data_IF_922796614504
#
_entry.id   IF_922796614504
#
_cell.length_a   1.000
_cell.length_b   1.000
_cell.length_c   1.000
_cell.angle_alpha   90.00
_cell.angle_beta   90.00
_cell.angle_gamma   90.00
#
_symmetry.space_group_name_H-M   'P 1'
#
loop_
_entity.id
_entity.type
_entity.pdbx_description
1 polymer ?
#
# COMPACT_ATOMS: atom_id res chain seq x y z
N UNK A 1 2.97 4.49 -4.77
CA UNK A 1 4.53 4.14 -4.72
C UNK A 1 5.20 3.38 -6.00
N UNK A 2 5.10 2.13 -5.86
CA UNK A 2 5.82 0.46 -6.67
C UNK A 2 4.58 -0.22 -6.72
N UNK A 3 5.29 -0.96 -7.84
CA UNK A 3 4.13 -2.16 -8.48
C UNK A 3 4.85 -3.45 -7.65
N UNK A 4 4.17 -4.19 -6.72
CA UNK A 4 4.15 -5.16 -6.07
C UNK A 4 3.39 -6.38 -5.84
N UNK A 5 2.45 -5.98 -7.19
CA UNK A 5 1.55 -7.20 -7.60
C UNK A 5 1.72 -8.47 -7.86
N UNK A 6 3.41 -8.85 -8.60
CA UNK A 6 3.86 -9.91 -8.85
C UNK A 6 4.04 -11.04 -8.13
N UNK A 7 4.79 -10.11 -6.65
CA UNK A 7 5.29 -10.96 -5.40
C UNK A 7 4.04 -11.26 -4.92
N UNK A 8 3.02 -10.45 -4.70
CA UNK A 8 1.74 -10.60 -3.97
C UNK A 8 0.79 -11.85 -4.37
N UNK A 9 0.74 -11.55 -5.58
CA UNK A 9 0.08 -12.92 -6.63
C UNK A 9 0.64 -14.19 -6.89
N UNK A 10 1.82 -14.09 -6.67
CA UNK A 10 2.31 -15.55 -6.97
C UNK A 10 3.26 -16.36 -5.18
N UNK A 11 2.69 -15.74 -3.97
CA UNK A 11 2.73 -15.68 -3.01
C UNK A 11 1.48 -16.46 -2.46
N UNK A 12 0.05 -15.81 -2.84
CA UNK A 12 -0.95 -16.51 -2.86
C UNK A 12 -1.10 -17.57 -3.93
N UNK A 13 -0.26 -17.89 -4.58
CA UNK A 13 -0.77 -19.30 -5.64
C UNK A 13 0.19 -20.02 -4.89
N UNK A 14 1.30 -19.54 -4.46
CA UNK A 14 2.50 -20.56 -3.52
C UNK A 14 1.65 -21.15 -2.58
N UNK A 15 1.17 -21.14 -1.82
CA UNK A 15 -0.05 -21.08 -0.48
C UNK A 15 -1.22 -21.82 -0.82
N UNK A 16 -1.82 -21.36 -1.88
CA UNK A 16 -2.57 -22.10 -2.62
C UNK A 16 -2.18 -23.57 -2.81
N UNK A 17 -1.53 -23.53 -3.62
CA UNK A 17 -0.56 -24.71 -4.59
C UNK A 17 -0.28 -25.99 -3.23
N UNK A 18 0.49 -25.46 -2.36
CA UNK A 18 0.65 -25.95 -1.40
C UNK A 18 -0.70 -26.54 -0.63
N UNK A 19 -1.70 -26.28 -0.31
CA UNK A 19 -2.80 -26.41 0.52
C UNK A 19 -3.73 -26.99 -0.64
N UNK A 20 -3.11 -27.52 -1.94
CA UNK A 20 -4.06 -28.40 -2.75
C UNK A 20 -4.80 -27.52 -3.48
N UNK A 21 -4.67 -26.32 -3.47
CA UNK A 21 -5.71 -25.61 -4.08
C UNK A 21 -5.22 -25.29 -5.68
N UNK A 22 -6.45 -24.94 -6.91
CA UNK A 22 -5.98 -24.30 -7.80
C UNK A 22 -5.39 -23.05 -8.11
N UNK A 23 -4.57 -22.80 -8.91
CA UNK A 23 -4.42 -21.14 -8.58
C UNK A 23 -5.03 -20.39 -9.48
N UNK A 24 -5.02 -19.41 -9.17
CA UNK A 24 -6.30 -17.86 -9.13
C UNK A 24 -5.30 -17.18 -10.36
N UNK A 25 -5.77 -16.42 -11.38
CA UNK A 25 -5.68 -15.34 -12.46
C UNK A 25 -4.90 -14.45 -11.40
N UNK A 26 -3.59 -13.28 -11.79
CA UNK A 26 -3.05 -12.57 -10.95
C UNK A 26 -4.20 -11.52 -11.31
N UNK A 27 -4.67 -11.12 -11.91
CA UNK A 27 -5.66 -9.87 -11.93
C UNK A 27 -6.60 -9.77 -10.46
N UNK A 28 -7.56 -11.15 -10.62
CA UNK A 28 -8.26 -11.73 -9.77
C UNK A 28 -7.41 -11.55 -8.38
N UNK A 29 -6.65 -11.75 -8.64
CA UNK A 29 -6.23 -11.91 -7.04
C UNK A 29 -5.69 -10.18 -6.54
N UNK A 30 -5.22 -9.91 -7.58
CA UNK A 30 -5.21 -7.99 -7.20
C UNK A 30 -6.36 -7.33 -6.78
N UNK A 31 -7.19 -7.71 -7.17
CA UNK A 31 -8.55 -7.47 -7.01
C UNK A 31 -9.16 -7.27 -5.73
N UNK A 32 -9.29 -8.84 -5.38
CA UNK A 32 -9.69 -9.37 -3.98
C UNK A 32 -8.79 -9.43 -2.73
N UNK A 33 -7.31 -8.86 -3.06
CA UNK A 33 -6.50 -8.37 -1.87
C UNK A 33 -6.76 -7.02 -1.52
N UNK A 34 -7.52 -5.93 -2.48
CA UNK A 34 -7.83 -4.63 -1.98
C UNK A 34 -9.09 -4.20 -1.72
N UNK A 35 -9.57 -5.55 -1.97
CA UNK A 35 -11.15 -5.46 -1.83
C UNK A 35 -11.53 -5.04 -0.33
N UNK A 36 -11.59 -4.29 0.27
CA UNK A 36 -12.30 -4.12 1.97
C UNK A 36 -12.90 -5.14 2.47
N UNK A 37 -14.35 -5.49 1.85
CA UNK A 37 -15.28 -6.27 1.96
C UNK A 37 -15.01 -7.79 2.45
N UNK A 38 -13.58 -8.32 1.76
CA UNK A 38 -13.28 -9.05 1.63
C UNK A 38 -12.31 -9.78 3.06
N UNK A 39 -12.93 -11.21 3.57
CA UNK A 39 -11.69 -11.86 4.33
C UNK A 39 -10.40 -12.57 3.53
N UNK A 40 -9.38 -11.81 3.54
CA UNK A 40 -8.37 -12.81 2.49
C UNK A 40 -8.28 -14.02 2.74
N UNK A 41 -8.15 -14.82 4.58
CA UNK A 41 -8.07 -15.86 4.66
C UNK A 41 -9.20 -16.92 4.05
N UNK A 42 -10.61 -15.97 4.35
CA UNK A 42 -11.50 -17.13 3.85
C UNK A 42 -11.64 -17.05 2.34
N UNK A 43 -11.36 -16.22 1.83
CA UNK A 43 -11.93 -15.94 0.37
C UNK A 43 -10.30 -16.84 -0.42
N UNK A 44 -9.36 -16.62 -0.14
CA UNK A 44 -7.94 -17.45 -0.81
C UNK A 44 -7.88 -18.71 -0.34
N UNK A 45 -8.49 -19.11 1.10
CA UNK A 45 -7.87 -20.45 1.91
C UNK A 45 -8.93 -21.22 2.29
N UNK A 46 -10.11 -20.98 2.42
CA UNK A 46 -11.18 -21.31 3.18
C UNK A 46 -11.62 -21.62 4.60
N UNK A 47 -10.07 -20.48 5.40
CA UNK A 47 -10.13 -20.78 6.74
C UNK A 47 -10.69 -19.34 7.21
N UNK A 48 -10.99 -19.21 8.34
CA UNK A 48 -12.04 -17.81 9.22
C UNK A 48 -10.59 -16.82 9.56
N UNK A 49 -9.45 -17.68 9.77
CA UNK A 49 -8.28 -16.85 9.65
C UNK A 49 -7.18 -17.92 9.13
N UNK A 50 -6.10 -16.98 8.99
CA UNK A 50 -4.81 -17.31 8.50
C UNK A 50 -3.79 -18.38 9.90
N UNK A 51 -4.24 -19.75 9.25
CA UNK A 51 -3.47 -20.22 10.30
C UNK A 51 -1.89 -20.62 9.98
N UNK A 52 -1.70 -21.09 11.37
CA UNK A 52 -0.20 -20.82 11.18
C UNK A 52 0.94 -20.91 9.33
N UNK A 53 0.43 -22.66 9.53
CA UNK A 53 0.64 -23.18 7.58
C UNK A 53 0.81 -21.53 6.85
N UNK A 54 -0.16 -21.47 6.47
CA UNK A 54 -0.74 -20.60 5.61
C UNK A 54 0.20 -19.32 6.12
N UNK A 55 0.42 -18.73 7.07
CA UNK A 55 1.57 -17.72 7.64
C UNK A 55 2.76 -18.35 7.61
N UNK A 56 3.07 -19.37 7.48
CA UNK A 56 4.64 -19.90 7.24
C UNK A 56 4.95 -20.24 5.76
N UNK A 57 4.10 -20.63 4.97
CA UNK A 57 4.49 -20.55 3.42
C UNK A 57 4.19 -19.42 3.08
N UNK A 58 3.67 -18.09 3.34
CA UNK A 58 3.57 -16.68 2.41
C UNK A 58 4.92 -16.53 2.87
N UNK A 59 5.11 -16.68 4.22
CA UNK A 59 6.86 -15.65 4.85
C UNK A 59 7.84 -16.42 4.23
N UNK A 60 7.73 -17.83 4.08
CA UNK A 60 9.09 -18.65 3.22
C UNK A 60 9.18 -17.79 1.55
N UNK A 61 8.05 -17.83 1.18
CA UNK A 61 8.08 -17.57 0.12
C UNK A 61 8.18 -16.00 -0.67
N UNK A 62 7.45 -15.22 0.03
CA UNK A 62 7.54 -14.12 0.01
C UNK A 62 9.02 -12.92 0.63
N UNK A 63 9.27 -13.63 1.58
CA UNK A 63 10.73 -13.33 2.09
C UNK A 63 11.66 -13.41 0.92
N UNK A 64 11.83 -14.44 0.08
CA UNK A 64 12.79 -14.93 -1.03
C UNK A 64 12.57 -13.96 -2.19
N UNK A 65 10.95 -13.87 -2.55
CA UNK A 65 10.69 -13.27 -4.18
C UNK A 65 10.21 -11.92 -3.66
N UNK A 66 10.13 -11.22 -2.55
CA UNK A 66 9.23 -9.62 -2.66
C UNK A 66 9.92 -8.87 -3.35
N UNK A 67 11.31 -8.61 -3.53
CA UNK A 67 11.96 -7.89 -4.11
C UNK A 67 12.06 -7.89 -5.80
N UNK A 68 11.62 -9.82 -6.34
CA UNK A 68 11.74 -9.82 -7.76
C UNK A 68 10.62 -9.13 -8.92
N UNK A 69 10.75 -8.62 -9.80
CA UNK A 69 10.06 -7.95 -10.48
C UNK A 69 9.42 -6.42 -10.07
N UNK A 70 10.51 -5.93 -9.14
CA UNK A 70 9.81 -4.53 -8.41
C UNK A 70 9.99 -3.90 -9.13
N UNK A 71 8.80 -3.12 -8.83
CA UNK A 71 9.38 -1.73 -10.14
C UNK A 71 8.77 -0.16 -9.09
N UNK A 72 9.30 0.84 -9.78
CA UNK A 72 8.47 2.09 -8.95
C UNK A 72 7.82 2.74 -10.50
N UNK A 73 6.53 3.26 -9.98
CA UNK A 73 5.52 3.48 -11.50
C UNK A 73 6.14 4.95 -11.80
N UNK A 74 6.08 4.75 -13.17
CA UNK A 74 6.83 5.82 -14.09
C UNK A 74 6.31 7.46 -13.37
N UNK A 75 7.26 8.35 -13.17
CA UNK A 75 7.04 9.86 -12.49
C UNK A 75 7.49 9.52 -11.29
N UNK A 76 7.31 8.77 -10.71
CA UNK A 76 7.38 8.55 -9.32
C UNK A 76 8.52 9.05 -8.50
N UNK A 77 9.51 8.52 -8.63
CA UNK A 77 11.01 8.70 -8.08
C UNK A 77 11.30 10.38 -8.31
N UNK A 78 11.02 10.91 -9.68
CA UNK A 78 10.79 12.15 -9.65
C UNK A 78 10.36 13.01 -8.94
N UNK A 79 8.94 12.92 -8.42
CA UNK A 79 8.14 13.46 -7.84
C UNK A 79 8.30 13.63 -6.06
N UNK A 80 8.92 12.28 -5.56
CA UNK A 80 9.21 12.32 -4.54
C UNK A 80 10.46 13.09 -4.28
N UNK A 81 11.28 12.37 -5.30
CA UNK A 81 12.41 14.20 -5.72
C UNK A 81 12.47 15.45 -5.31
N UNK A 82 11.57 15.80 -5.67
CA UNK A 82 11.12 17.43 -5.68
C UNK A 82 10.19 17.33 -4.75
N UNK A 83 9.19 16.63 -4.23
CA UNK A 83 8.97 17.05 -3.11
C UNK A 83 9.68 17.16 -1.57
N UNK A 84 10.45 16.25 -1.46
CA UNK A 84 11.30 16.07 0.02
C UNK A 84 12.11 17.00 0.32
N UNK A 85 11.84 18.26 -0.07
CA UNK A 85 12.87 19.52 0.33
C UNK A 85 11.64 20.58 0.91
N UNK A 86 10.22 20.36 0.32
CA UNK A 86 9.39 21.21 1.02
C UNK A 86 8.33 20.56 2.06
N UNK A 87 8.04 19.06 1.48
CA UNK A 87 6.98 18.39 2.30
C UNK A 87 8.07 17.44 3.46
N UNK A 88 6.80 16.81 4.35
CA UNK A 88 7.72 15.75 4.94
C UNK A 88 6.73 14.60 4.57
N UNK A 89 7.96 13.48 3.91
CA UNK A 89 7.01 12.30 3.73
C UNK A 89 7.53 11.30 4.13
N UNK A 90 5.94 10.67 4.55
CA UNK A 90 6.21 9.00 4.92
C UNK A 90 4.76 8.06 4.36
N UNK A 91 4.98 6.87 4.41
CA UNK A 91 4.34 5.58 4.32
C UNK A 91 3.38 5.41 5.27
N UNK A 92 1.97 4.70 5.02
CA UNK A 92 1.17 4.28 5.32
C UNK A 92 0.70 2.90 4.59
N UNK A 93 0.91 1.83 4.64
CA UNK A 93 0.61 0.76 4.30
C UNK A 93 0.16 -0.37 4.98
N UNK A 94 -0.71 -1.50 4.19
CA UNK A 94 -0.98 -2.05 4.89
C UNK A 94 -0.44 -4.06 4.81
N UNK A 95 0.46 -3.84 4.16
CA UNK A 95 1.90 -4.60 4.32
C UNK A 95 2.57 -4.70 5.33
N UNK A 96 3.33 -5.56 5.76
CA UNK A 96 4.30 -5.20 7.04
C UNK A 96 5.01 -4.45 6.96
N UNK A 97 5.31 -3.68 7.90
CA UNK A 97 6.40 -2.90 7.99
C UNK A 97 8.17 -3.37 7.43
N UNK A 98 8.33 -4.20 7.84
CA UNK A 98 9.55 -4.89 7.20
C UNK A 98 9.32 -4.87 6.17
N UNK A 99 8.76 -5.32 5.25
CA UNK A 99 8.62 -5.87 3.87
C UNK A 99 8.89 -4.53 3.16
N UNK A 100 7.73 -3.40 3.90
CA UNK A 100 7.60 -1.99 3.55
C UNK A 100 9.15 -1.29 3.06
N UNK A 101 9.75 -1.43 4.08
CA UNK A 101 11.25 -1.12 4.32
C UNK A 101 12.12 -1.66 3.50
N UNK A 102 12.30 -3.40 3.28
CA UNK A 102 13.06 -4.11 2.77
C UNK A 102 12.66 -3.36 0.80
N UNK A 103 11.19 -3.20 0.57
CA UNK A 103 11.40 -2.72 -0.80
C UNK A 103 11.64 -1.55 -1.01
N UNK A 104 10.87 -0.14 -0.49
CA UNK A 104 11.43 0.82 -0.26
C UNK A 104 12.88 1.19 -0.67
N UNK A 105 13.78 0.54 0.08
CA UNK A 105 14.94 0.61 0.31
C UNK A 105 15.77 -0.33 -1.61
N UNK A 106 15.04 -1.25 -1.49
CA UNK A 106 15.91 -1.78 -2.62
C UNK A 106 15.49 -1.26 -3.89
N UNK A 107 14.41 0.08 -4.02
CA UNK A 107 14.58 0.44 -5.08
C UNK A 107 14.64 2.14 -4.82
N UNK A 108 15.41 1.91 -3.84
CA UNK A 108 16.03 3.83 -3.93
C UNK A 108 15.27 4.95 -3.11
N UNK A 109 13.92 4.04 -2.82
CA UNK A 109 13.34 5.35 -2.36
C UNK A 109 13.02 5.51 -0.40
N UNK A 110 13.79 4.10 -0.26
CA UNK A 110 13.33 4.48 1.63
C UNK A 110 14.25 5.61 2.19
N UNK A 111 14.67 6.28 1.72
CA UNK A 111 15.57 7.30 2.26
C UNK A 111 14.95 8.79 2.29
N UNK A 112 13.93 8.45 1.30
CA UNK A 112 12.85 9.94 1.37
C UNK A 112 11.97 10.20 2.81
N UNK A 113 11.53 8.84 3.03
CA UNK A 113 10.71 9.19 3.99
C UNK A 113 11.13 8.81 5.42
N UNK A 114 10.39 9.64 6.33
CA UNK A 114 10.69 9.59 7.47
C UNK A 114 9.76 8.90 8.40
N UNK A 115 9.00 8.07 8.09
CA UNK A 115 8.41 7.47 8.69
C UNK A 115 7.66 6.27 7.69
N UNK A 116 8.02 5.15 8.01
CA UNK A 116 7.30 4.16 6.60
C UNK A 116 6.54 3.21 7.99
N UNK A 117 5.04 3.11 8.16
CA UNK A 117 3.93 2.69 8.90
C UNK A 117 3.88 1.32 8.45
N UNK A 118 3.65 -0.01 8.71
CA UNK A 118 2.83 -1.30 7.98
C UNK A 118 1.80 -1.31 9.18
N UNK A 119 0.56 -2.43 9.11
CA UNK A 119 -0.23 -3.35 9.81
C UNK A 119 0.27 -3.45 10.88
N UNK A 120 1.27 -3.71 10.85
CA UNK A 120 2.16 -4.72 12.31
C UNK A 120 2.39 -3.35 13.01
N UNK A 121 2.40 -1.92 12.73
CA UNK A 121 2.68 -0.47 13.50
C UNK A 121 1.54 -0.40 14.05
N UNK A 122 0.14 -0.55 13.71
CA UNK A 122 -1.28 -0.12 14.68
C UNK A 122 -2.21 -1.38 15.30
N UNK A 123 -3.00 -1.33 15.94
CA UNK A 123 -3.87 -2.47 16.19
C UNK A 123 -5.21 -2.41 15.01
N UNK A 124 -5.24 -1.42 14.42
CA UNK A 124 -6.15 -1.46 13.02
C UNK A 124 -5.35 -0.91 12.10
N UNK A 125 -5.54 -1.76 10.95
CA UNK A 125 -5.20 -1.04 9.41
C UNK A 125 -5.94 -0.48 8.66
N UNK A 126 -5.71 0.12 8.27
CA UNK A 126 -6.80 0.96 6.77
C UNK A 126 -7.78 -0.03 6.35
N UNK A 127 -9.06 0.16 6.24
CA UNK A 127 -9.45 1.54 6.39
C UNK A 127 -9.14 2.27 7.82
N UNK A 128 -9.01 1.85 8.65
CA UNK A 128 -9.19 2.69 9.96
C UNK A 128 -8.27 3.49 10.10
N UNK A 129 -8.71 4.82 10.51
CA UNK A 129 -7.81 6.10 10.47
C UNK A 129 -6.38 5.95 11.67
N UNK A 130 -6.11 5.24 12.30
CA UNK A 130 -4.96 4.58 13.03
C UNK A 130 -3.73 4.89 12.97
N UNK A 131 -3.57 4.64 11.43
CA UNK A 131 -1.91 4.51 10.93
C UNK A 131 -1.95 6.03 10.74
N UNK A 132 -2.96 6.94 9.97
CA UNK A 132 -2.78 7.72 9.73
C UNK A 132 -2.60 8.94 10.70
N UNK A 133 -3.50 8.75 11.41
CA UNK A 133 -3.48 9.60 12.78
C UNK A 133 -2.21 9.49 13.67
N UNK A 134 -1.41 8.26 13.95
CA UNK A 134 -0.06 8.30 14.30
C UNK A 134 1.31 8.73 13.50
N UNK A 135 1.02 8.45 12.13
CA UNK A 135 1.87 9.77 11.29
C UNK A 135 1.83 11.41 11.55
N UNK A 136 0.49 11.53 11.68
CA UNK A 136 0.28 13.22 12.08
C UNK A 136 0.86 13.43 13.27
N UNK A 137 0.40 12.31 14.72
CA UNK A 137 1.38 12.48 16.12
C UNK A 137 2.89 12.61 15.84
N UNK A 138 3.46 11.58 15.16
CA UNK A 138 5.09 11.51 14.99
C UNK A 138 5.79 13.07 14.89
N UNK A 139 4.83 13.70 13.92
CA UNK A 139 5.60 14.73 12.55
C UNK A 139 4.83 16.13 13.53
N UNK A 140 3.83 15.70 14.54
CA UNK A 140 3.13 17.01 14.82
C UNK A 140 2.37 17.57 14.29
N UNK A 141 1.91 17.34 12.89
CA UNK A 141 1.20 17.74 11.72
C UNK A 141 0.02 17.77 11.73
N UNK A 142 -1.00 19.05 11.65
CA UNK A 142 -2.57 19.00 11.86
C UNK A 142 -2.52 18.51 10.95
N UNK A 143 -4.23 18.04 11.05
CA UNK A 143 -4.69 17.10 9.10
C UNK A 143 -5.24 17.85 8.32
N UNK A 144 -5.23 19.17 8.49
CA UNK A 144 -5.51 20.66 7.28
C UNK A 144 -3.82 20.29 6.87
N UNK A 145 -3.25 20.08 7.31
CA UNK A 145 -1.85 20.38 6.71
C UNK A 145 -1.20 19.07 5.95
N UNK A 146 -2.07 18.08 6.33
CA UNK A 146 -2.02 16.62 5.28
C UNK A 146 -2.57 16.43 3.97
N UNK A 147 -1.90 15.38 3.32
CA UNK A 147 -2.81 14.97 2.30
C UNK A 147 -2.05 13.35 2.30
N UNK A 148 -2.89 12.30 1.94
CA UNK A 148 -2.96 10.71 1.49
C UNK A 148 -3.05 10.57 0.32
N UNK A 149 -2.12 10.20 -0.01
CA UNK A 149 -2.02 9.25 -1.72
C UNK A 149 -2.40 8.09 -1.79
N UNK A 150 -3.35 7.29 -2.45
CA UNK A 150 -3.54 5.83 -2.29
C UNK A 150 -4.35 5.91 -3.68
N UNK A 151 -4.04 4.36 -3.96
CA UNK A 151 -4.85 3.49 -5.40
C UNK A 151 -5.76 2.80 -4.49
N UNK A 152 -6.87 2.66 -3.06
CA UNK A 152 -7.60 2.29 -2.54
C UNK A 152 -8.26 2.90 -1.97
N UNK A 153 -9.37 2.60 -1.86
CA UNK A 153 -10.76 3.02 -1.26
C UNK A 153 -10.43 2.58 0.14
N UNK A 154 -9.79 1.63 0.71
CA UNK A 154 -9.05 1.47 2.01
C UNK A 154 -8.04 2.82 2.44
N UNK A 155 -7.84 3.47 1.46
CA UNK A 155 -6.63 4.83 1.75
C UNK A 155 -7.54 6.23 2.22
N UNK A 156 -8.32 6.03 0.82
CA UNK A 156 -9.43 7.34 0.97
C UNK A 156 -10.30 7.16 2.54
N UNK A 157 -10.70 6.09 2.88
CA UNK A 157 -11.29 5.83 3.65
C UNK A 157 -11.02 6.38 4.85
N UNK A 158 -9.14 5.49 5.63
CA UNK A 158 -8.97 5.97 5.98
C UNK A 158 -8.40 7.57 6.47
N UNK A 159 -8.27 8.50 5.24
CA UNK A 159 -7.79 9.48 5.57
C UNK A 159 -9.20 10.28 5.55
N UNK A 160 -10.40 10.27 5.06
CA UNK A 160 -11.58 10.64 5.47
C UNK A 160 -12.03 10.46 7.08
N UNK A 161 -11.65 9.14 7.94
CA UNK A 161 -11.84 9.53 9.28
C UNK A 161 -10.32 10.25 10.50
N UNK A 162 -9.73 10.43 9.53
CA UNK A 162 -8.62 11.46 10.11
C UNK A 162 -8.65 12.90 9.82
N UNK A 163 -9.73 12.93 9.47
CA UNK A 163 -9.83 14.39 8.61
C UNK A 163 -8.95 15.13 7.77
N UNK A 164 -8.08 14.47 7.02
CA UNK A 164 -6.95 13.93 5.94
C UNK A 164 -7.66 13.84 4.83
N UNK A 165 -7.03 15.37 3.81
CA UNK A 165 -7.58 15.27 2.51
C UNK A 165 -6.48 13.69 1.47
N UNK A 166 -7.09 13.80 0.59
CA UNK A 166 -7.09 12.71 0.14
C UNK A 166 -7.17 12.77 -1.49
N UNK A 167 -6.35 11.66 -2.18
CA UNK A 167 -6.04 11.16 -4.01
C UNK A 167 -5.72 9.93 -3.36
N UNK A 168 -7.17 9.96 -4.95
CA UNK A 168 -7.13 8.41 -5.08
C UNK A 168 -6.22 8.69 -6.58
N UNK A 169 -5.41 7.84 -7.26
CA UNK A 169 -5.01 7.55 -8.07
C UNK A 169 -5.25 6.27 -8.74
N UNK A 170 -5.15 6.09 -10.09
CA UNK A 170 -5.23 5.16 -11.23
C UNK A 170 -4.10 3.92 -11.72
N UNK A 171 -3.39 4.28 -11.03
CA UNK A 171 -2.04 3.57 -11.60
C UNK A 171 -1.45 2.62 -10.06
N UNK A 172 -2.16 1.80 -9.81
CA UNK A 172 -2.28 0.90 -8.55
C UNK A 172 -2.60 -0.84 -9.09
N UNK A 173 -3.19 -1.11 -8.16
CA UNK A 173 -4.05 -2.48 -8.05
C UNK A 173 -5.05 -2.52 -8.54
N UNK A 174 -5.98 -1.13 -8.67
CA UNK A 174 -7.53 -1.15 -8.42
C UNK A 174 -7.51 -0.68 -9.89
N UNK A 175 -8.57 -0.34 -10.45
CA UNK A 175 -8.81 0.20 -11.60
C UNK A 175 -10.71 1.20 -11.15
N UNK A 176 -10.53 2.42 -10.94
CA UNK A 176 -11.59 3.47 -10.36
C UNK A 176 -11.61 3.71 -11.82
N UNK A 177 -12.70 3.79 -11.98
CA UNK A 177 -13.42 4.39 -13.02
C UNK A 177 -14.19 6.00 -13.35
N UNK A 178 -14.23 6.71 -11.84
CA UNK A 178 -14.08 8.67 -11.98
C UNK A 178 -13.19 8.50 -10.57
N UNK A 179 -13.58 9.96 -10.60
CA UNK A 179 -12.33 10.69 -9.62
C UNK A 179 -11.19 9.83 -9.22
N UNK A 180 -10.37 9.61 -9.44
CA UNK A 180 -9.00 8.89 -9.46
C UNK A 180 -7.85 9.89 -10.29
N UNK A 181 -7.04 10.06 -9.94
CA UNK A 181 -6.18 10.64 -10.85
C UNK A 181 -5.06 9.97 -11.78
N UNK A 182 -4.59 10.34 -13.14
CA UNK A 182 -4.74 9.13 -14.16
C UNK A 182 -3.20 9.89 -14.30
N UNK A 183 -2.82 10.60 -14.09
CA UNK A 183 -1.08 11.04 -14.33
C UNK A 183 -0.44 11.21 -13.06
N UNK A 184 0.93 11.10 -13.08
CA UNK A 184 2.01 11.73 -11.76
C UNK A 184 1.83 13.41 -11.99
N UNK A 185 2.00 13.99 -13.55
CA UNK A 185 1.84 15.36 -13.28
C UNK A 185 0.44 15.74 -12.84
N UNK A 186 -0.70 15.14 -13.18
CA UNK A 186 -1.60 15.58 -12.21
C UNK A 186 -1.87 15.44 -10.85
N UNK A 187 -1.28 14.79 -10.19
CA UNK A 187 -1.12 14.29 -8.98
C UNK A 187 0.15 15.24 -8.39
N UNK A 188 1.55 15.94 -9.00
CA UNK A 188 1.58 16.82 -8.88
C UNK A 188 1.37 18.62 -8.56
N UNK A 189 0.32 18.59 -9.41
CA UNK A 189 -0.14 19.63 -10.20
C UNK A 189 -0.94 19.81 -8.39
N UNK A 190 -1.96 19.01 -8.33
CA UNK A 190 -2.76 19.03 -7.32
C UNK A 190 -2.29 19.15 -5.58
N UNK A 191 -1.17 18.43 -5.67
CA UNK A 191 -0.07 18.39 -4.55
C UNK A 191 0.08 20.15 -4.30
N UNK A 192 1.08 20.61 -5.18
CA UNK A 192 1.47 22.00 -5.44
C UNK A 192 -0.07 22.83 -5.18
N UNK A 193 -1.45 22.87 -5.46
CA UNK A 193 -2.25 23.79 -5.73
C UNK A 193 -3.22 23.85 -3.94
N UNK A 194 -2.66 22.81 -3.59
CA UNK A 194 -3.47 22.60 -1.96
C UNK A 194 -2.37 23.21 -1.25
N UNK A 195 -0.97 23.35 -1.45
CA UNK A 195 0.27 23.18 -0.08
C UNK A 195 0.67 24.81 -1.20
N UNK A 196 1.02 25.62 -1.66
CA UNK A 196 1.12 26.87 -2.56
C UNK A 196 0.32 27.65 -2.90
#
# INVERSE_FOLDING_TARGET
LIDSGFAITNTVNYVRENLGFEKLEKSFILEKVNDPSINAAEFFYGTKEFTPLQTKLFEEYYNKHCLSDLVVYDGIAKLIDDLKNDFTLAVATNANSQYAHKMLNHVGLGHHFKTILGYDSVSKPKPHPEMVNKILDIHKISNVNAQLIGDSHKDIMAATKAGVDSVLVNWGFSNHEKDAIETVQELEQRIMAKFK
#
